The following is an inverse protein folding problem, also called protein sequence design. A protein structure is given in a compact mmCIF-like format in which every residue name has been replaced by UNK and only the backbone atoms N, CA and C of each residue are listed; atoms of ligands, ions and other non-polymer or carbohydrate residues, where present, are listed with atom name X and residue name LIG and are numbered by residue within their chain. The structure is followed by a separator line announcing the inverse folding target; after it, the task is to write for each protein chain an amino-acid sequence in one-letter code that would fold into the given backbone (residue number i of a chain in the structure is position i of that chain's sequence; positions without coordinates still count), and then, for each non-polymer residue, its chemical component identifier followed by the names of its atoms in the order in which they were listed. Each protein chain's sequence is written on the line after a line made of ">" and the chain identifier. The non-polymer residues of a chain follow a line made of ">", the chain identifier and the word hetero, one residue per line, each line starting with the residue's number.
data_IF_377126586315
#
_entry.id   IF_377126586315
#
_cell.length_a   1.000
_cell.length_b   1.000
_cell.length_c   1.000
_cell.angle_alpha   90.00
_cell.angle_beta   90.00
_cell.angle_gamma   90.00
#
_symmetry.space_group_name_H-M   'P 1'
#
loop_
_entity.id
_entity.type
_entity.pdbx_description
1 polymer ?
#
# COMPACT_ATOMS: atom_id res chain seq x y z
N UNK A 1 -6.21 26.78 -1.22
CA UNK A 1 -6.20 25.22 -1.47
C UNK A 1 -7.28 24.46 -1.41
N UNK A 2 -8.12 23.96 -2.40
CA UNK A 2 -8.75 23.28 -2.10
C UNK A 2 -8.67 21.82 -1.96
N UNK A 3 -9.32 20.77 -0.70
CA UNK A 3 -8.95 19.70 -0.50
C UNK A 3 -9.34 18.54 -1.62
N UNK A 4 -8.56 17.54 -1.79
CA UNK A 4 -9.21 16.75 -2.73
C UNK A 4 -9.20 15.53 -1.83
N UNK A 5 -10.71 14.72 -2.47
CA UNK A 5 -10.92 13.78 -1.59
C UNK A 5 -10.60 12.01 -2.70
N UNK A 6 -10.15 11.26 -2.23
CA UNK A 6 -9.83 10.13 -2.98
C UNK A 6 -10.46 8.79 -2.27
N UNK A 7 -10.80 7.56 -3.03
CA UNK A 7 -10.59 6.61 -2.11
C UNK A 7 -10.22 5.66 -3.10
N UNK A 8 -10.40 3.74 -2.00
CA UNK A 8 -9.25 3.22 -2.65
C UNK A 8 -10.40 1.86 -3.23
N UNK A 9 -9.91 0.68 -3.89
CA UNK A 9 -10.77 -0.25 -4.07
C UNK A 9 -11.11 -1.27 -3.11
N UNK A 10 -10.51 -1.32 -2.28
CA UNK A 10 -10.52 -2.16 -0.88
C UNK A 10 -12.20 -1.18 -0.07
N UNK A 11 -12.45 -0.14 -0.23
CA UNK A 11 -14.01 0.03 -0.09
C UNK A 11 -15.20 -0.59 -0.73
N UNK A 12 -15.01 -1.12 -1.69
CA UNK A 12 -15.66 -2.18 -2.50
C UNK A 12 -15.24 -3.47 -2.16
N UNK A 13 -14.62 -3.80 -0.82
CA UNK A 13 -14.47 -4.61 -1.11
C UNK A 13 -12.98 -6.00 -1.71
N UNK A 14 -12.43 -4.75 -2.43
CA UNK A 14 -10.96 -5.58 -3.63
C UNK A 14 -9.85 -5.50 -2.89
N UNK A 15 -9.45 -6.67 -1.69
CA UNK A 15 -8.16 -7.07 -1.12
C UNK A 15 -7.08 -7.46 -1.99
N UNK A 16 -7.47 -8.79 -2.82
CA UNK A 16 -6.61 -9.15 -3.90
C UNK A 16 -7.14 -8.93 -4.75
N UNK A 17 -6.40 -9.11 -5.99
CA UNK A 17 -6.91 -8.69 -7.25
C UNK A 17 -7.64 -9.75 -8.51
N UNK A 18 -7.21 -11.01 -7.93
CA UNK A 18 -8.08 -11.89 -8.57
C UNK A 18 -9.04 -12.72 -7.52
N UNK A 19 -9.69 -12.08 -6.86
CA UNK A 19 -10.77 -13.04 -5.94
C UNK A 19 -11.94 -12.77 -7.15
N UNK A 20 -12.78 -13.94 -7.51
CA UNK A 20 -14.09 -13.66 -7.90
C UNK A 20 -15.25 -13.23 -7.56
N UNK A 21 -14.90 -12.53 -6.27
CA UNK A 21 -16.32 -11.89 -5.50
C UNK A 21 -15.66 -10.28 -5.89
N UNK A 22 -14.75 -10.26 -6.27
CA UNK A 22 -14.32 -8.35 -6.68
C UNK A 22 -15.75 -8.05 -7.87
N UNK A 23 -15.65 -6.27 -7.52
CA UNK A 23 -16.83 -5.96 -8.77
C UNK A 23 -15.76 -5.82 -9.64
N UNK A 24 -16.22 -5.73 -11.01
CA UNK A 24 -15.31 -5.08 -12.25
C UNK A 24 -14.67 -3.82 -11.66
N UNK A 25 -13.27 -3.51 -11.66
CA UNK A 25 -12.46 -2.52 -12.07
C UNK A 25 -13.58 -1.20 -12.67
N UNK A 26 -13.95 -1.37 -13.49
CA UNK A 26 -15.12 -0.32 -14.15
C UNK A 26 -16.07 0.27 -13.13
N UNK A 27 -16.73 -0.65 -12.56
CA UNK A 27 -17.70 -0.36 -11.87
C UNK A 27 -17.17 -0.04 -10.59
N UNK A 28 -16.20 -0.11 -10.20
CA UNK A 28 -15.23 0.71 -9.48
C UNK A 28 -15.01 2.07 -9.46
N UNK A 29 -14.31 2.36 -10.72
CA UNK A 29 -14.31 3.84 -10.97
C UNK A 29 -15.33 4.16 -11.29
N UNK A 30 -16.17 3.82 -11.59
CA UNK A 30 -17.67 4.60 -11.98
C UNK A 30 -18.61 4.94 -11.07
N UNK A 31 -18.27 3.99 -9.62
CA UNK A 31 -19.20 4.32 -8.13
C UNK A 31 -18.05 5.86 -7.85
N UNK A 32 -16.89 5.28 -7.74
CA UNK A 32 -16.00 6.07 -7.51
C UNK A 32 -16.41 7.20 -7.55
N UNK A 33 -16.30 7.98 -8.66
CA UNK A 33 -16.95 9.39 -9.38
C UNK A 33 -18.30 9.36 -9.35
N UNK A 34 -19.29 8.89 -9.21
CA UNK A 34 -20.50 9.08 -8.93
C UNK A 34 -20.98 9.53 -7.56
N UNK A 35 -19.75 8.79 -6.74
CA UNK A 35 -19.94 9.20 -5.39
C UNK A 35 -18.91 10.74 -4.73
N UNK A 36 -18.68 11.36 -6.16
CA UNK A 36 -17.80 12.38 -6.17
C UNK A 36 -16.40 12.80 -5.41
N UNK A 37 -15.59 11.72 -5.62
CA UNK A 37 -14.19 11.77 -5.27
C UNK A 37 -13.93 12.05 -6.57
N UNK A 38 -12.35 12.60 -6.54
CA UNK A 38 -11.41 13.19 -7.51
C UNK A 38 -10.18 12.75 -7.83
N UNK A 39 -10.23 11.68 -6.48
CA UNK A 39 -8.84 10.13 -6.96
C UNK A 39 -9.17 8.84 -6.50
N UNK A 40 -8.45 8.31 -7.33
CA UNK A 40 -8.90 6.17 -6.60
C UNK A 40 -6.95 6.13 -6.66
N UNK A 41 -6.87 5.25 -5.40
CA UNK A 41 -5.59 4.24 -5.25
C UNK A 41 -5.76 2.87 -6.50
N UNK A 42 -4.84 2.52 -6.55
CA UNK A 42 -4.94 1.75 -7.62
C UNK A 42 -5.48 0.20 -7.22
N UNK A 43 -5.02 -0.01 -6.20
CA UNK A 43 -5.63 -1.01 -5.55
C UNK A 43 -4.59 -2.24 -5.23
N UNK A 44 -5.05 -3.64 -5.34
CA UNK A 44 -3.94 -4.56 -5.49
C UNK A 44 -3.80 -4.73 -6.84
N UNK A 45 -2.23 -5.07 -7.24
CA UNK A 45 -1.57 -5.38 -8.61
C UNK A 45 -2.49 -6.09 -9.64
N UNK A 46 -2.88 -5.57 -10.32
CA UNK A 46 -3.53 -6.67 -11.67
C UNK A 46 -5.01 -6.63 -11.26
N UNK A 47 -5.69 -5.92 -10.52
CA UNK A 47 -7.15 -5.45 -10.21
C UNK A 47 -6.95 -4.42 -11.32
N UNK A 48 -6.67 -2.98 -11.54
CA UNK A 48 -6.75 -2.40 -12.65
C UNK A 48 -5.60 -2.77 -14.04
N UNK A 49 -6.07 -2.54 -15.25
CA UNK A 49 -5.35 -3.37 -16.28
C UNK A 49 -3.60 -2.32 -15.58
N UNK A 50 -2.97 -3.37 -16.37
CA UNK A 50 -1.98 -2.94 -16.59
C UNK A 50 -1.28 -2.29 -18.10
N UNK A 51 -2.48 -2.06 -19.09
CA UNK A 51 -2.36 -1.29 -20.17
C UNK A 51 -2.58 -0.29 -19.68
N UNK A 52 -0.94 1.05 -19.75
CA UNK A 52 -1.09 2.27 -19.56
C UNK A 52 -2.20 2.98 -20.30
N UNK A 53 -2.68 3.10 -21.45
CA UNK A 53 -3.49 3.74 -22.33
C UNK A 53 -4.94 3.59 -21.75
N UNK A 54 -5.29 1.95 -21.76
CA UNK A 54 -6.57 1.30 -21.35
C UNK A 54 -6.79 2.23 -19.49
N UNK A 55 -5.99 1.94 -19.02
CA UNK A 55 -6.76 2.69 -17.69
C UNK A 55 -6.45 4.09 -17.62
N UNK A 56 -5.66 4.65 -18.36
CA UNK A 56 -5.57 6.16 -18.34
C UNK A 56 -6.76 6.98 -18.72
N UNK A 57 -7.57 6.26 -20.18
CA UNK A 57 -9.15 6.40 -21.20
C UNK A 57 -9.99 6.05 -20.10
N UNK A 58 -9.93 5.25 -19.33
CA UNK A 58 -11.10 5.06 -18.05
C UNK A 58 -10.82 6.34 -17.09
N UNK A 59 -9.52 6.72 -16.52
CA UNK A 59 -9.40 7.60 -15.15
C UNK A 59 -9.63 8.65 -16.16
N UNK A 60 -9.78 8.82 -17.33
CA UNK A 60 -10.13 10.57 -17.93
C UNK A 60 -11.98 10.21 -17.83
N UNK A 61 -11.88 9.23 -18.65
CA UNK A 61 -13.97 8.64 -19.06
C UNK A 61 -14.67 8.93 -17.75
N UNK A 62 -14.26 8.92 -16.41
CA UNK A 62 -14.78 8.97 -14.98
C UNK A 62 -14.32 10.08 -14.51
N UNK A 63 -13.43 11.24 -15.09
CA UNK A 63 -12.69 12.30 -14.10
C UNK A 63 -12.00 12.12 -13.05
N UNK A 64 -11.63 11.06 -13.03
CA UNK A 64 -10.20 10.00 -11.58
C UNK A 64 -8.96 10.47 -11.95
N UNK A 65 -8.46 10.80 -10.90
CA UNK A 65 -6.54 10.72 -10.82
C UNK A 65 -6.29 9.60 -10.17
N UNK A 66 -5.01 9.10 -10.69
CA UNK A 66 -4.85 8.04 -9.65
C UNK A 66 -3.72 8.94 -9.06
N UNK A 67 -4.35 8.72 -7.31
CA UNK A 67 -3.59 9.13 -6.71
C UNK A 67 -2.11 8.63 -5.67
N UNK A 68 -2.51 7.09 -5.90
CA UNK A 68 -1.23 6.24 -4.84
C UNK A 68 -1.92 4.56 -5.46
N UNK A 69 -1.07 4.06 -4.60
CA UNK A 69 -1.28 2.22 -4.65
C UNK A 69 -0.43 2.09 -3.27
N UNK A 70 -1.07 0.76 -3.01
CA UNK A 70 -0.38 0.09 -1.83
C UNK A 70 0.22 -1.37 -2.52
N UNK A 71 1.37 -1.29 -1.37
CA UNK A 71 2.10 -2.91 -1.56
C UNK A 71 1.76 -3.72 -0.35
N UNK A 72 0.83 -4.34 -0.33
CA UNK A 72 0.11 -4.88 0.51
C UNK A 72 0.78 -6.27 0.62
N UNK A 73 2.20 -6.53 1.52
CA UNK A 73 2.47 -7.95 1.33
C UNK A 73 3.30 -8.30 2.61
N UNK A 74 3.59 -9.58 2.78
CA UNK A 74 4.53 -10.02 3.87
C UNK A 74 5.73 -10.07 4.21
N UNK A 75 6.02 -8.62 3.86
CA UNK A 75 7.51 -8.15 4.05
C UNK A 75 8.07 -8.66 5.98
N UNK A 76 7.15 -9.23 6.48
CA UNK A 76 7.70 -10.27 7.61
C UNK A 76 8.23 -11.50 6.79
N UNK A 77 8.01 -12.14 6.09
CA UNK A 77 8.30 -13.38 5.93
C UNK A 77 9.12 -13.49 5.17
N UNK A 78 10.34 -14.16 5.32
CA UNK A 78 11.76 -14.19 4.44
C UNK A 78 11.32 -14.88 3.04
N UNK A 79 10.98 -16.04 3.07
CA UNK A 79 10.35 -16.76 1.84
C UNK A 79 9.64 -15.68 0.53
N UNK A 80 8.99 -15.03 0.98
CA UNK A 80 8.35 -13.95 0.28
C UNK A 80 9.59 -13.00 -0.47
N UNK A 81 10.50 -12.76 -0.59
CA UNK A 81 11.05 -11.23 -0.67
C UNK A 81 10.52 -10.96 -2.01
N UNK A 82 10.71 -12.16 -2.97
CA UNK A 82 11.17 -12.18 -4.46
C UNK A 82 9.07 -11.66 -4.92
N UNK A 83 8.51 -12.26 -4.49
CA UNK A 83 6.99 -11.78 -4.65
C UNK A 83 6.60 -10.43 -3.81
N UNK A 84 7.49 -9.51 -2.81
CA UNK A 84 7.52 -8.68 -2.25
C UNK A 84 7.90 -7.86 -3.61
N UNK A 85 9.27 -7.79 -3.93
CA UNK A 85 9.68 -7.07 -4.51
C UNK A 85 9.10 -7.15 -6.24
N UNK A 86 8.86 -8.03 -6.70
CA UNK A 86 8.25 -8.03 -8.33
C UNK A 86 6.78 -6.87 -7.39
N UNK A 87 5.71 -7.40 -6.66
CA UNK A 87 4.70 -6.41 -6.35
C UNK A 87 5.05 -5.29 -6.46
N UNK A 88 6.31 -4.52 -5.68
CA UNK A 88 6.68 -3.14 -5.30
C UNK A 88 6.72 -3.25 -6.63
N UNK A 89 7.71 -3.37 -7.59
CA UNK A 89 8.20 -2.66 -8.70
C UNK A 89 7.50 -2.89 -9.64
N UNK A 90 6.18 -3.50 -9.74
CA UNK A 90 4.79 -3.49 -10.19
C UNK A 90 3.91 -2.30 -10.20
N UNK A 91 3.75 -2.20 -8.73
CA UNK A 91 3.08 -1.29 -8.31
C UNK A 91 3.53 0.32 -9.18
N UNK A 92 4.78 0.59 -8.40
CA UNK A 92 5.52 1.70 -9.10
C UNK A 92 5.88 2.28 -10.36
N UNK A 93 5.86 0.94 -11.05
CA UNK A 93 5.62 1.11 -12.64
C UNK A 93 4.30 1.66 -13.22
N UNK A 94 3.16 1.15 -12.39
CA UNK A 94 2.08 1.63 -13.03
C UNK A 94 1.72 3.14 -12.10
N UNK A 95 1.86 3.34 -11.03
CA UNK A 95 1.87 5.00 -10.53
C UNK A 95 2.95 5.91 -11.05
N UNK A 96 4.27 5.45 -11.88
CA UNK A 96 5.03 6.67 -12.12
C UNK A 96 4.09 6.71 -13.60
N UNK A 97 3.24 5.60 -14.24
CA UNK A 97 3.11 5.73 -15.81
C UNK A 97 1.87 6.55 -15.99
N UNK A 98 1.34 7.18 -14.45
CA UNK A 98 0.54 7.99 -14.68
C UNK A 98 0.24 9.39 -13.72
N UNK A 99 1.42 9.64 -13.38
CA UNK A 99 1.65 10.44 -12.54
C UNK A 99 1.48 10.30 -11.11
N UNK A 100 0.81 9.07 -10.34
CA UNK A 100 0.86 9.25 -8.83
C UNK A 100 2.20 9.25 -8.42
N UNK A 101 1.95 9.44 -6.89
CA UNK A 101 3.16 9.93 -6.23
C UNK A 101 3.36 9.19 -5.22
N UNK A 102 2.22 8.75 -4.60
CA UNK A 102 1.85 8.11 -3.36
C UNK A 102 2.48 6.30 -3.03
N UNK A 103 3.31 5.86 -2.74
CA UNK A 103 3.34 4.46 -2.38
C UNK A 103 3.42 3.92 -1.34
N UNK A 104 1.93 3.57 -0.78
CA UNK A 104 1.99 3.14 0.67
C UNK A 104 2.77 1.56 0.64
N UNK A 105 3.32 1.24 1.34
CA UNK A 105 4.17 0.19 1.77
C UNK A 105 3.16 -0.36 3.49
N UNK A 106 2.62 -1.65 3.15
CA UNK A 106 1.85 -2.37 4.38
C UNK A 106 2.51 -3.68 4.64
N UNK A 107 2.60 -4.00 6.05
CA UNK A 107 3.01 -5.29 6.21
C UNK A 107 1.42 -5.91 6.25
N UNK A 108 1.36 -7.02 5.77
CA UNK A 108 0.03 -7.88 5.57
C UNK A 108 0.22 -8.52 6.91
N UNK A 109 -1.38 -9.21 7.02
CA UNK A 109 -1.48 -9.94 8.06
C UNK A 109 -0.80 -11.20 8.36
N UNK A 110 0.25 -11.17 9.29
CA UNK A 110 0.82 -12.91 9.76
C UNK A 110 -0.37 -13.42 10.70
N UNK A 111 -0.09 -14.84 10.62
CA UNK A 111 -0.89 -15.93 11.14
C UNK A 111 -0.43 -15.85 13.02
N UNK A 112 0.87 -15.26 13.23
CA UNK A 112 1.70 -14.81 14.54
C UNK A 112 0.78 -14.01 14.72
N UNK A 113 -0.19 -12.73 14.57
CA UNK A 113 -0.47 -11.37 15.00
C UNK A 113 -2.02 -11.64 14.83
N UNK A 114 -2.30 -11.97 13.69
CA UNK A 114 -3.62 -11.96 13.46
C UNK A 114 -4.78 -12.40 14.54
N UNK A 115 -4.46 -13.25 15.44
CA UNK A 115 -5.45 -13.35 16.73
C UNK A 115 -5.42 -12.26 17.84
N UNK A 116 -4.33 -11.46 17.88
CA UNK A 116 -3.67 -10.66 18.74
C UNK A 116 -4.25 -9.32 18.22
N UNK A 117 -4.52 -8.84 16.97
CA UNK A 117 -4.52 -7.90 16.27
C UNK A 117 -5.59 -6.87 17.31
N UNK A 118 -4.70 -5.44 17.55
CA UNK A 118 -5.70 -4.19 18.52
C UNK A 118 -5.24 -4.65 19.92
N UNK A 119 -4.45 -5.90 20.24
CA UNK A 119 -4.12 -6.22 21.62
C UNK A 119 -2.63 -6.59 22.09
N UNK A 120 -2.03 -5.45 21.88
CA UNK A 120 -0.34 -4.94 22.09
C UNK A 120 0.12 -5.89 23.23
N UNK A 121 -0.44 -5.99 24.49
CA UNK A 121 0.22 -6.72 25.40
C UNK A 121 0.00 -8.18 25.12
N UNK A 122 -0.67 -8.61 24.39
CA UNK A 122 -0.69 -10.70 23.32
C UNK A 122 0.43 -10.62 22.41
N UNK A 123 0.15 -9.58 21.59
CA UNK A 123 0.96 -9.56 20.72
C UNK A 123 2.85 -9.89 20.52
N UNK A 124 2.79 -11.15 19.78
CA UNK A 124 4.43 -11.38 19.54
C UNK A 124 5.09 -10.41 19.18
N UNK A 125 6.49 -10.27 19.40
CA UNK A 125 6.77 -9.23 19.00
C UNK A 125 8.08 -9.99 18.41
N UNK A 126 9.13 -9.34 17.36
CA UNK A 126 10.04 -9.76 16.34
C UNK A 126 11.09 -9.84 17.33
N UNK A 127 11.95 -10.74 17.24
CA UNK A 127 13.05 -10.84 17.71
C UNK A 127 13.94 -9.93 16.90
N UNK A 128 15.36 -9.54 17.75
CA UNK A 128 15.99 -8.35 16.83
C UNK A 128 16.72 -8.56 15.84
N UNK A 129 17.24 -9.56 15.33
CA UNK A 129 17.34 -10.04 14.25
C UNK A 129 16.19 -10.53 12.97
N UNK A 130 15.30 -10.94 12.94
CA UNK A 130 13.80 -10.33 12.29
C UNK A 130 13.66 -8.87 12.07
N UNK A 131 13.39 -8.23 13.21
CA UNK A 131 13.31 -6.72 12.90
C UNK A 131 13.82 -5.91 11.83
N UNK A 132 15.31 -6.38 12.30
CA UNK A 132 16.80 -5.82 11.75
C UNK A 132 16.10 -5.62 9.84
N UNK A 133 15.96 -7.39 9.51
CA UNK A 133 15.60 -8.11 8.48
C UNK A 133 14.71 -6.95 7.76
N UNK A 134 13.44 -7.21 8.34
CA UNK A 134 12.22 -6.64 8.34
C UNK A 134 12.21 -4.66 7.55
N UNK A 135 12.86 -4.71 8.66
CA UNK A 135 12.80 -3.03 8.52
C UNK A 135 13.64 -2.70 7.66
N UNK A 136 15.08 -3.66 7.02
CA UNK A 136 15.95 -3.43 6.23
C UNK A 136 14.85 -3.74 4.33
N UNK A 137 14.15 -4.64 4.86
CA UNK A 137 13.19 -4.56 3.48
C UNK A 137 12.30 -3.59 3.07
N UNK A 138 11.74 -3.00 4.01
CA UNK A 138 10.68 -2.02 3.99
C UNK A 138 11.59 -0.75 3.43
N UNK A 139 13.06 -0.14 4.08
CA UNK A 139 13.99 0.58 3.83
C UNK A 139 14.35 0.09 2.18
N UNK A 140 14.44 -0.80 1.24
CA UNK A 140 15.23 -1.32 0.78
C UNK A 140 13.85 -1.00 -1.04
N UNK A 141 12.56 -1.16 -0.27
CA UNK A 141 11.44 -0.59 -1.27
C UNK A 141 11.21 0.90 -1.13
N UNK A 142 11.50 1.26 0.12
CA UNK A 142 11.37 2.72 0.17
C UNK A 142 12.56 3.93 -0.61
N UNK A 143 13.54 3.18 -0.64
CA UNK A 143 14.60 3.82 -1.71
C UNK A 143 14.56 3.41 -3.05
N UNK A 144 13.96 2.30 -3.70
CA UNK A 144 14.00 1.80 -5.25
C UNK A 144 12.99 2.72 -5.43
N UNK A 145 11.76 2.85 -4.71
CA UNK A 145 10.38 3.68 -5.07
C UNK A 145 10.86 5.60 -5.48
N UNK A 146 11.69 5.39 -4.26
CA UNK A 146 11.69 7.15 -4.51
C UNK A 146 13.13 7.48 -5.74
N UNK A 147 14.33 6.47 -5.37
CA UNK A 147 15.41 6.83 -6.60
C UNK A 147 14.69 6.44 -7.58
N UNK A 148 14.60 5.28 -8.13
CA UNK A 148 14.42 5.16 -9.33
C UNK A 148 12.95 5.18 -10.15
N UNK A 149 11.58 5.60 -9.05
CA UNK A 149 10.84 5.80 -9.82
C UNK A 149 9.89 7.19 -9.68
N UNK A 150 10.61 8.09 -8.54
CA UNK A 150 10.41 9.58 -7.86
C UNK A 150 9.14 9.39 -7.06
N UNK A 151 8.83 8.50 -6.63
CA UNK A 151 7.76 8.45 -5.77
C UNK A 151 7.96 8.25 -4.06
N UNK A 152 7.02 9.17 -3.43
CA UNK A 152 6.98 9.11 -2.20
C UNK A 152 6.61 7.75 -1.61
N UNK A 153 7.55 6.77 -0.69
CA UNK A 153 7.00 6.36 0.21
C UNK A 153 6.66 6.29 1.73
N UNK A 154 5.79 5.88 1.75
CA UNK A 154 4.75 5.75 2.97
C UNK A 154 4.47 4.54 3.81
N UNK A 155 4.74 4.45 5.23
CA UNK A 155 4.20 3.13 5.62
C UNK A 155 3.20 3.65 6.58
N UNK A 156 1.97 2.53 6.51
CA UNK A 156 0.86 2.51 6.79
C UNK A 156 0.50 1.34 8.34
N UNK A 157 0.81 1.47 9.19
CA UNK A 157 0.56 0.71 10.36
C UNK A 157 -0.82 0.04 10.03
N UNK A 158 -0.43 -1.32 9.79
CA UNK A 158 -1.98 -2.08 9.69
C UNK A 158 -1.81 -3.49 10.75
N UNK A 159 -3.23 -3.15 11.35
CA UNK A 159 -3.62 -4.54 12.24
C UNK A 159 -3.13 -5.73 12.04
N UNK A 160 -2.71 -6.62 12.63
CA UNK A 160 -1.80 -8.06 12.55
C UNK A 160 -1.26 -7.91 12.04
N UNK A 161 -0.55 -6.89 11.11
CA UNK A 161 0.83 -6.54 10.80
C UNK A 161 2.31 -6.82 12.28
N UNK A 162 3.26 -6.22 11.57
CA UNK A 162 4.53 -6.23 12.46
C UNK A 162 4.79 -4.81 12.53
N UNK A 163 3.49 -4.02 12.31
CA UNK A 163 3.60 -2.09 12.42
C UNK A 163 2.38 -2.16 12.19
N UNK A 164 2.01 -2.60 14.03
CA UNK A 164 0.28 -2.67 14.44
C UNK A 164 0.15 -1.50 15.13
N UNK A 165 1.02 -1.09 16.55
CA UNK A 165 0.98 -0.65 17.78
C UNK A 165 1.68 0.43 17.79
N UNK A 166 1.59 1.08 18.58
CA UNK A 166 2.29 2.57 19.02
C UNK A 166 3.87 2.32 18.96
N UNK A 167 4.51 1.49 20.31
CA UNK A 167 5.64 1.42 20.31
C UNK A 167 6.20 0.48 18.86
N UNK A 168 5.54 0.42 18.06
CA UNK A 168 6.25 -0.42 16.85
C UNK A 168 6.61 0.56 15.55
N UNK A 169 5.56 1.17 15.66
CA UNK A 169 5.51 2.56 14.69
C UNK A 169 6.74 4.21 15.74
N UNK A 170 6.76 3.95 16.89
CA UNK A 170 7.79 4.43 17.37
C UNK A 170 9.34 4.55 16.99
N UNK A 171 9.42 2.81 16.93
CA UNK A 171 10.16 2.14 16.63
C UNK A 171 10.95 2.14 15.49
N UNK A 172 9.99 2.38 14.36
CA UNK A 172 10.76 2.00 12.39
C UNK A 172 11.07 3.42 12.78
N UNK A 173 10.34 4.83 12.84
CA UNK A 173 9.85 5.95 13.20
C UNK A 173 11.53 6.54 13.68
N UNK A 174 12.12 5.90 15.08
CA UNK A 174 13.33 6.49 15.56
C UNK A 174 14.69 5.72 14.64
N UNK A 175 14.27 4.65 13.52
CA UNK A 175 15.50 3.90 13.51
C UNK A 175 15.84 4.23 11.67
N UNK A 176 14.48 4.69 11.46
CA UNK A 176 14.60 5.46 9.53
C UNK A 176 14.13 6.75 9.35
N UNK A 177 14.76 7.34 8.49
CA UNK A 177 14.73 8.68 8.75
C UNK A 177 13.48 8.83 7.38
N UNK A 178 12.89 9.92 8.01
CA UNK A 178 11.53 10.39 7.68
C UNK A 178 11.40 11.17 5.93
N UNK A 179 12.79 11.16 5.88
CA UNK A 179 13.15 11.24 3.96
C UNK A 179 12.79 10.23 3.57
N UNK A 180 13.37 9.16 4.07
CA UNK A 180 13.07 7.71 2.86
C UNK A 180 11.88 7.34 3.59
N UNK A 181 11.54 7.61 4.58
CA UNK A 181 10.29 6.63 4.31
C UNK A 181 9.10 7.66 5.68
N UNK A 182 8.40 8.27 4.82
CA UNK A 182 6.83 8.46 5.58
C UNK A 182 6.07 7.94 6.35
N UNK A 183 4.97 8.50 7.09
CA UNK A 183 3.74 7.90 7.50
C UNK A 183 2.69 8.15 7.02
N UNK A 184 2.12 7.05 5.77
CA UNK A 184 0.32 7.12 6.14
C UNK A 184 -0.40 6.54 7.28
N UNK A 185 -1.36 8.18 8.08
CA UNK A 185 -1.80 7.42 9.45
C UNK A 185 -3.19 7.02 8.95
N UNK A 186 -3.70 6.23 9.07
CA UNK A 186 -4.77 5.37 9.40
C UNK A 186 -5.81 6.30 10.89
N UNK A 187 -6.44 6.83 10.91
CA UNK A 187 -7.55 7.59 12.02
C UNK A 187 -9.01 6.67 12.38
N UNK A 188 -8.89 5.06 11.07
CA UNK A 188 -10.29 4.49 11.12
C UNK A 188 -10.78 3.74 12.00
#
# INVERSE_FOLDING_TARGET
>A
MSIQIGNAPCSWGVEFANDPRNPSWRDVLKDCSEAGYKGIELGPVGFMPEDKVELAEALNQFGLELIGGAVFRPFHDLNSWDDVMDGAVRTCKALMAHGAKHLVLIDSISPRRERTAGRADEAEIMEHDEWVLFRDRIVTIAKLAADEFGLIPELHPHAGGFIDFEKEVEKILAEVDTKILKLCIDTG
#
